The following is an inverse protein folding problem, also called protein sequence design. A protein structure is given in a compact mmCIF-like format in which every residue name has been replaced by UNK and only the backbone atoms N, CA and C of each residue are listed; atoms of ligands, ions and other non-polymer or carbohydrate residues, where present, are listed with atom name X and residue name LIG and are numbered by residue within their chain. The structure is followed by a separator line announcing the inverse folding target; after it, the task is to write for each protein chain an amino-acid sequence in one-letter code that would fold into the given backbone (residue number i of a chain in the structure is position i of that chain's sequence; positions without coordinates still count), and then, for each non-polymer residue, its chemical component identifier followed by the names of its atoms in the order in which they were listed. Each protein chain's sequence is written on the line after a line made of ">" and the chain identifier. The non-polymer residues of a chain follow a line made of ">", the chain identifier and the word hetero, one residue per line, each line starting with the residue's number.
data_IF_635222231627
#
_entry.id   IF_635222231627
#
_cell.length_a   1.000
_cell.length_b   1.000
_cell.length_c   1.000
_cell.angle_alpha   90.00
_cell.angle_beta   90.00
_cell.angle_gamma   90.00
#
_symmetry.space_group_name_H-M   'P 1'
#
loop_
_entity.id
_entity.type
_entity.pdbx_description
1 polymer ?
#
# COMPACT_ATOMS: atom_id res chain seq x y z
N UNK A 1 -12.17 -18.29 3.46
CA UNK A 1 -11.55 -19.39 3.96
C UNK A 1 -10.32 -19.19 4.82
N UNK A 2 -10.83 -19.46 6.00
CA UNK A 2 -10.06 -19.47 7.43
C UNK A 2 -8.50 -20.68 6.94
N UNK A 3 -7.71 -20.30 6.54
CA UNK A 3 -7.06 -21.68 6.50
C UNK A 3 -6.30 -21.46 8.00
N UNK A 4 -5.83 -22.68 8.42
CA UNK A 4 -5.02 -22.30 9.90
C UNK A 4 -3.70 -21.74 9.61
N UNK A 5 -3.68 -20.50 9.66
CA UNK A 5 -2.18 -19.40 10.01
C UNK A 5 -1.33 -20.19 10.34
N UNK A 6 -1.47 -21.16 10.60
CA UNK A 6 0.25 -21.96 11.01
C UNK A 6 0.29 -23.53 10.33
N UNK A 7 -0.73 -23.50 9.66
CA UNK A 7 -0.30 -24.85 8.33
C UNK A 7 0.89 -24.40 7.74
N UNK A 8 1.85 -25.08 8.21
CA UNK A 8 3.32 -25.30 7.54
C UNK A 8 4.32 -24.53 8.10
N UNK A 9 4.17 -23.85 9.24
CA UNK A 9 5.34 -23.75 10.47
C UNK A 9 6.10 -24.80 11.04
N UNK A 10 6.64 -25.49 9.96
CA UNK A 10 7.27 -26.21 10.72
C UNK A 10 8.97 -25.01 11.15
N UNK A 11 9.64 -25.55 11.70
CA UNK A 11 10.58 -24.81 12.03
C UNK A 11 11.84 -24.35 10.86
N UNK A 12 11.65 -24.65 9.96
CA UNK A 12 12.15 -23.94 8.61
C UNK A 12 11.63 -22.61 8.25
N UNK A 13 10.21 -22.73 8.28
CA UNK A 13 9.86 -22.26 8.10
C UNK A 13 8.90 -20.66 8.76
N UNK A 14 8.95 -21.30 10.10
CA UNK A 14 9.67 -20.29 11.21
C UNK A 14 10.57 -19.45 10.98
N UNK A 15 11.53 -19.66 10.84
CA UNK A 15 12.59 -18.74 11.25
C UNK A 15 12.70 -17.78 9.07
N UNK A 16 12.06 -18.53 8.71
CA UNK A 16 11.75 -17.38 7.13
C UNK A 16 10.56 -16.08 7.87
N UNK A 17 9.83 -16.96 8.41
CA UNK A 17 8.73 -15.85 8.71
C UNK A 17 9.81 -14.29 9.54
N UNK A 18 10.43 -15.36 10.75
CA UNK A 18 11.17 -14.55 11.83
C UNK A 18 12.12 -13.28 10.83
N UNK A 19 12.81 -14.01 9.89
CA UNK A 19 13.70 -12.80 8.64
C UNK A 19 12.98 -12.01 8.18
N UNK A 20 11.68 -12.51 7.29
CA UNK A 20 10.86 -11.45 7.19
C UNK A 20 10.33 -10.52 7.67
N UNK A 21 9.92 -10.71 9.41
CA UNK A 21 9.59 -9.84 10.14
C UNK A 21 10.99 -8.64 10.46
N UNK A 22 11.71 -9.24 10.72
CA UNK A 22 12.78 -8.48 11.29
C UNK A 22 13.26 -7.23 9.72
N UNK A 23 13.29 -8.16 8.64
CA UNK A 23 13.57 -7.40 7.36
C UNK A 23 12.40 -6.24 7.14
N UNK A 24 11.67 -6.63 7.49
CA UNK A 24 9.97 -5.22 7.09
C UNK A 24 10.50 -4.10 8.18
N UNK A 25 10.71 -4.74 9.43
CA UNK A 25 11.29 -3.42 10.53
C UNK A 25 12.72 -2.69 9.88
N UNK A 26 13.36 -3.18 9.64
CA UNK A 26 14.27 -2.55 8.51
C UNK A 26 14.43 -1.92 7.69
N UNK A 27 12.81 -2.20 7.08
CA UNK A 27 12.60 -0.90 6.09
C UNK A 27 11.97 0.12 6.45
N UNK A 28 10.89 -0.19 7.83
CA UNK A 28 10.05 0.85 8.73
C UNK A 28 11.28 1.75 9.15
N UNK A 29 11.83 1.53 9.65
CA UNK A 29 13.46 2.22 10.08
C UNK A 29 13.79 3.28 8.78
N UNK A 30 14.17 2.92 7.56
CA UNK A 30 14.76 3.59 6.31
C UNK A 30 14.03 4.03 5.47
N UNK A 31 12.86 3.82 5.67
CA UNK A 31 11.67 4.30 4.49
C UNK A 31 10.21 5.02 5.29
N UNK A 32 9.92 6.16 5.21
CA UNK A 32 8.91 7.24 5.89
C UNK A 32 7.70 7.21 4.73
N UNK A 33 7.30 6.00 4.27
CA UNK A 33 6.47 6.18 3.11
C UNK A 33 6.03 4.48 3.41
N UNK A 34 4.74 4.28 3.12
CA UNK A 34 4.17 3.20 3.63
C UNK A 34 4.67 2.04 2.07
N UNK A 35 4.32 0.89 2.66
CA UNK A 35 4.69 -0.39 2.38
C UNK A 35 3.42 -1.03 1.60
N UNK A 36 3.98 -1.61 1.09
CA UNK A 36 2.81 -2.80 0.56
C UNK A 36 2.52 -3.77 1.28
N UNK A 37 1.15 -3.82 2.07
CA UNK A 37 0.52 -4.53 2.87
C UNK A 37 0.38 -3.67 3.93
N UNK A 38 0.46 -2.41 4.35
CA UNK A 38 0.87 -1.61 5.50
C UNK A 38 -0.97 -1.61 5.64
N UNK A 39 -1.83 -0.89 7.03
CA UNK A 39 -3.20 -1.17 6.82
C UNK A 39 -3.27 0.69 7.07
N UNK A 40 -4.43 0.70 6.09
CA UNK A 40 -4.76 2.45 6.46
C UNK A 40 -6.21 2.11 7.14
N UNK A 41 -6.86 2.75 7.66
CA UNK A 41 -8.13 3.14 8.44
C UNK A 41 -8.89 4.27 7.27
N UNK A 42 -9.53 4.32 6.61
CA UNK A 42 -10.56 5.00 6.15
C UNK A 42 -11.29 5.80 6.64
N UNK A 43 -11.68 7.22 6.27
CA UNK A 43 -12.56 7.84 6.89
C UNK A 43 -14.04 7.54 7.56
N UNK A 44 -14.44 6.64 6.72
CA UNK A 44 -15.52 5.88 6.77
C UNK A 44 -15.68 4.49 7.62
N UNK A 45 -14.29 4.18 8.45
CA UNK A 45 -14.35 3.77 9.42
C UNK A 45 -13.50 1.89 8.39
N UNK A 46 -13.82 2.15 7.14
CA UNK A 46 -13.06 0.50 6.75
C UNK A 46 -11.55 0.80 6.94
N UNK A 47 -11.17 -0.77 7.16
CA UNK A 47 -9.91 -0.95 6.74
C UNK A 47 -9.48 -1.24 5.68
N UNK A 48 -8.24 -0.65 4.99
CA UNK A 48 -8.04 -1.32 3.64
C UNK A 48 -6.38 -1.42 3.78
N UNK A 49 -5.51 -2.20 2.81
CA UNK A 49 -4.51 -2.29 3.19
C UNK A 49 -3.63 -2.13 1.57
N UNK A 50 -2.53 -1.05 2.02
CA UNK A 50 -1.48 -0.86 0.59
C UNK A 50 -1.41 -2.21 -0.31
N UNK A 51 -1.92 -2.16 -1.61
CA UNK A 51 -1.48 -2.65 -2.99
C UNK A 51 -0.59 -2.44 -3.71
N UNK A 52 -0.42 -1.38 -4.24
CA UNK A 52 0.45 -0.96 -5.13
C UNK A 52 1.17 0.53 -4.53
N UNK A 53 2.16 0.91 -5.32
CA UNK A 53 2.77 2.00 -4.54
C UNK A 53 2.86 2.82 -6.21
N UNK A 54 2.42 3.97 -6.73
CA UNK A 54 2.46 4.34 -7.67
C UNK A 54 3.54 5.68 -7.65
N UNK A 55 4.41 6.01 -6.64
CA UNK A 55 5.17 7.48 -6.78
C UNK A 55 4.93 8.23 -5.73
N UNK A 56 3.56 8.81 -6.39
CA UNK A 56 3.13 10.17 -5.86
C UNK A 56 1.42 9.57 -5.36
N UNK A 57 1.28 7.69 -6.02
CA UNK A 57 0.04 7.67 -5.65
C UNK A 57 -0.05 6.75 -4.64
N UNK A 58 -1.17 6.01 -3.96
CA UNK A 58 -1.30 4.43 -3.51
C UNK A 58 -2.36 4.30 -3.48
N UNK A 59 -2.18 2.67 -4.10
CA UNK A 59 -3.95 2.19 -4.46
C UNK A 59 -3.62 1.24 -3.39
N UNK A 60 -5.15 0.80 -2.84
CA UNK A 60 -5.46 -0.07 -2.14
C UNK A 60 -6.09 -1.19 -2.46
N UNK A 61 -6.45 -1.66 -1.31
CA UNK A 61 -7.49 -2.98 -1.55
C UNK A 61 -7.85 -3.39 -0.46
N UNK A 62 -9.50 -3.77 -0.17
CA UNK A 62 -10.02 -4.42 0.83
C UNK A 62 -9.83 -5.63 1.28
N UNK A 63 -9.78 -7.03 -0.19
CA UNK A 63 -9.23 -8.29 -0.10
C UNK A 63 -8.31 -8.77 -0.72
N UNK A 64 -7.86 -9.35 -0.83
CA UNK A 64 -6.51 -10.02 -1.94
C UNK A 64 -5.53 -10.90 -0.66
N UNK A 65 -4.54 -10.94 -2.18
CA UNK A 65 -2.97 -11.86 -1.16
C UNK A 65 -1.84 -11.23 -0.91
N UNK A 66 -1.17 -11.45 0.05
CA UNK A 66 -0.03 -10.33 -0.16
C UNK A 66 1.46 -11.40 0.05
N UNK A 67 2.16 -11.52 -0.97
CA UNK A 67 3.70 -12.34 -0.53
C UNK A 67 4.42 -11.29 -0.19
N UNK A 68 5.16 -12.31 0.45
CA UNK A 68 6.31 -11.34 1.14
C UNK A 68 7.72 -11.88 0.66
N UNK A 69 8.23 -10.72 0.76
CA UNK A 69 10.02 -10.79 -0.67
C UNK A 69 10.82 -10.78 0.79
N UNK A 70 11.60 -11.63 0.71
CA UNK A 70 12.88 -11.95 1.63
C UNK A 70 13.86 -9.98 1.98
N UNK A 71 13.50 -9.40 1.08
CA UNK A 71 13.69 -8.04 1.52
C UNK A 71 12.94 -6.95 2.29
N UNK A 72 11.84 -7.57 3.14
CA UNK A 72 10.83 -6.59 3.44
C UNK A 72 9.74 -6.41 3.03
N UNK A 73 9.56 -6.50 1.37
CA UNK A 73 8.32 -6.01 1.05
C UNK A 73 7.77 -6.61 0.44
N UNK A 74 6.27 -6.17 0.25
CA UNK A 74 5.48 -6.78 -0.57
C UNK A 74 5.39 -7.17 -1.74
N UNK A 75 4.28 -8.17 -2.50
CA UNK A 75 3.44 -7.98 -3.82
C UNK A 75 2.03 -8.55 -3.55
N UNK A 76 1.35 -7.52 -3.95
CA UNK A 76 -0.42 -7.78 -4.04
C UNK A 76 -0.85 -8.56 -5.37
N UNK A 77 -1.48 -9.17 -5.27
CA UNK A 77 -2.67 -10.39 -6.18
C UNK A 77 -3.95 -9.52 -5.19
N UNK A 78 -4.50 -9.02 -6.12
CA UNK A 78 -6.34 -9.02 -6.32
C UNK A 78 -6.96 -8.05 -6.61
N UNK A 79 -8.07 -7.67 -6.64
CA UNK A 79 -9.17 -6.58 -7.08
C UNK A 79 -8.14 -4.98 -6.41
N UNK A 80 -8.05 -4.01 -7.49
CA UNK A 80 -7.60 -3.07 -6.49
C UNK A 80 -8.58 -1.64 -6.73
N UNK A 81 -8.40 -0.97 -5.43
CA UNK A 81 -8.84 0.72 -5.49
C UNK A 81 -8.24 1.26 -6.28
N UNK A 82 -9.19 2.65 -6.53
CA UNK A 82 -8.44 3.89 -7.24
C UNK A 82 -7.21 4.56 -5.94
N UNK A 83 -6.51 4.79 -7.12
CA UNK A 83 -5.30 5.53 -6.40
C UNK A 83 -5.64 6.99 -5.56
N UNK A 84 -4.60 6.80 -4.42
CA UNK A 84 -5.14 8.09 -3.88
C UNK A 84 -3.46 8.80 -3.31
N UNK A 85 -3.73 10.10 -3.27
CA UNK A 85 -2.49 10.84 -3.19
C UNK A 85 -1.64 10.58 -2.06
N UNK A 86 -0.51 10.22 -1.92
CA UNK A 86 0.55 9.56 -1.24
C UNK A 86 0.43 10.50 0.24
N UNK A 87 0.34 12.13 0.16
CA UNK A 87 0.17 13.10 1.11
C UNK A 87 -1.27 13.21 1.94
N UNK A 88 -2.00 11.80 1.69
CA UNK A 88 -3.26 11.93 2.32
C UNK A 88 -2.86 10.98 3.29
N UNK A 89 -1.69 10.52 3.46
CA UNK A 89 -1.65 8.77 3.76
C UNK A 89 -0.42 9.69 5.20
N UNK A 90 -1.71 9.63 6.54
CA UNK A 90 -0.60 10.09 7.59
C UNK A 90 -0.40 9.06 8.88
N UNK A 91 1.00 9.14 9.13
CA UNK A 91 1.26 7.71 10.23
C UNK A 91 0.75 7.97 11.41
N UNK A 92 0.10 6.75 12.09
CA UNK A 92 -0.30 6.51 13.28
C UNK A 92 0.68 6.52 14.48
N UNK A 93 1.88 5.89 14.17
CA UNK A 93 3.05 5.59 15.09
C UNK A 93 2.72 3.86 15.82
N UNK A 94 1.56 3.33 15.42
CA UNK A 94 0.47 2.26 15.78
C UNK A 94 1.79 0.89 14.53
N UNK A 95 1.37 -0.54 15.16
CA UNK A 95 2.06 -1.54 14.37
C UNK A 95 0.88 -2.35 14.87
N UNK A 96 0.12 -3.28 13.59
CA UNK A 96 -0.68 -3.98 13.42
C UNK A 96 -0.17 -5.96 13.12
N UNK A 97 -0.83 -6.78 13.57
CA UNK A 97 -0.10 -7.76 12.30
C UNK A 97 -0.79 -8.22 11.34
N UNK A 98 -0.38 -7.96 10.00
CA UNK A 98 -1.05 -8.39 8.47
C UNK A 98 -0.54 -9.57 8.05
N UNK A 99 -1.66 -10.15 7.32
CA UNK A 99 -1.40 -11.50 7.08
C UNK A 99 -0.99 -11.69 5.59
N UNK A 100 0.24 -12.60 5.13
CA UNK A 100 0.98 -12.74 4.07
C UNK A 100 1.33 -14.18 4.23
N UNK A 101 1.94 -14.36 2.79
CA UNK A 101 2.25 -15.58 2.24
C UNK A 101 3.77 -15.82 1.73
N UNK A 102 4.43 -16.45 1.76
CA UNK A 102 5.74 -16.77 1.40
C UNK A 102 5.81 -18.47 1.30
N UNK A 103 7.13 -18.80 0.02
CA UNK A 103 7.14 -20.31 -0.16
C UNK A 103 7.76 -20.97 0.62
N UNK A 104 7.52 -22.10 1.22
CA UNK A 104 7.80 -22.98 1.80
C UNK A 104 9.38 -23.39 1.41
N UNK A 105 10.17 -23.31 2.54
CA UNK A 105 11.35 -23.17 2.23
C UNK A 105 12.56 -22.82 1.47
N UNK A 106 11.91 -21.85 1.60
CA UNK A 106 11.93 -20.74 -0.07
C UNK A 106 12.71 -21.70 -1.68
N UNK A 107 11.29 -22.55 -1.57
CA UNK A 107 11.17 -23.05 -2.74
C UNK A 107 9.75 -23.22 -3.44
N UNK A 108 10.06 -22.48 -4.47
CA UNK A 108 8.90 -22.16 -5.37
C UNK A 108 8.23 -23.07 -5.96
N UNK A 109 6.99 -22.80 -6.00
CA UNK A 109 5.86 -24.28 -6.89
C UNK A 109 4.31 -24.23 -6.26
N UNK A 110 3.43 -24.92 -6.95
CA UNK A 110 2.07 -25.07 -6.67
C UNK A 110 2.49 -25.75 -5.46
N UNK A 111 0.72 -24.82 -4.20
CA UNK A 111 0.88 -25.91 -3.04
C UNK A 111 1.86 -25.51 -2.10
N UNK A 112 2.98 -24.55 -2.79
CA UNK A 112 3.97 -24.37 -1.64
C UNK A 112 3.78 -22.98 -0.66
N UNK A 113 2.45 -22.65 -0.52
CA UNK A 113 2.16 -21.14 0.20
C UNK A 113 2.06 -21.45 1.90
N UNK A 114 3.12 -20.65 2.35
CA UNK A 114 3.16 -20.52 4.18
C UNK A 114 1.87 -19.45 4.47
N UNK A 115 1.09 -19.51 5.15
CA UNK A 115 0.36 -18.28 5.36
C UNK A 115 1.26 -17.66 6.67
N UNK A 116 1.45 -16.51 7.26
CA UNK A 116 2.21 -16.14 8.22
C UNK A 116 1.35 -14.82 8.53
N UNK A 117 1.70 -14.42 10.19
CA UNK A 117 1.32 -12.61 10.11
C UNK A 117 2.85 -12.08 9.89
N UNK A 118 3.11 -10.87 9.57
CA UNK A 118 4.02 -9.91 10.00
C UNK A 118 3.62 -8.50 10.42
N UNK A 119 4.52 -7.84 10.64
CA UNK A 119 4.56 -6.53 11.27
C UNK A 119 3.90 -5.86 10.35
N UNK A 120 2.93 -5.08 10.58
CA UNK A 120 2.27 -3.81 9.26
C UNK A 120 2.15 -2.16 10.20
N UNK A 121 2.94 -1.21 9.80
CA UNK A 121 2.35 -0.10 9.85
C UNK A 121 1.02 0.37 10.06
N UNK A 122 0.07 1.19 10.67
CA UNK A 122 -1.21 1.65 10.78
C UNK A 122 -0.82 2.76 10.02
N UNK A 123 -1.67 3.45 9.33
CA UNK A 123 -1.88 4.88 8.61
C UNK A 123 -3.67 5.07 8.45
N UNK A 124 -3.21 6.48 8.54
CA UNK A 124 -4.88 7.04 8.20
C UNK A 124 -5.21 8.38 6.80
N UNK A 125 -6.23 7.96 6.27
CA UNK A 125 -5.96 8.78 5.10
C UNK A 125 -6.73 9.68 6.04
N UNK A 126 -6.48 10.87 5.26
CA UNK A 126 -6.64 12.39 5.86
C UNK A 126 -6.68 12.99 4.51
N UNK A 127 -8.13 13.01 3.63
CA UNK A 127 -7.93 13.91 2.78
C UNK A 127 -8.13 15.00 2.68
N UNK A 128 -7.61 15.92 1.86
CA UNK A 128 -7.96 17.86 2.04
C UNK A 128 -7.90 18.61 0.52
N UNK A 129 -8.89 18.97 0.38
CA UNK A 129 -8.72 19.95 -0.70
C UNK A 129 -7.90 20.96 -1.21
N UNK A 130 -7.58 20.55 -2.64
CA UNK A 130 -6.14 21.58 -3.14
C UNK A 130 -6.87 22.69 -3.50
N UNK A 131 -6.55 23.63 -3.67
CA UNK A 131 -6.54 25.05 -5.08
C UNK A 131 -5.89 24.47 -5.97
N UNK A 132 -6.18 25.02 -7.13
CA UNK A 132 -5.38 24.82 -8.52
C UNK A 132 -3.81 25.22 -8.20
N UNK A 133 -3.62 26.57 -7.51
CA UNK A 133 -2.16 26.85 -7.57
C UNK A 133 -1.82 25.88 -6.53
N UNK A 134 -1.81 25.15 -5.33
CA UNK A 134 -1.67 23.73 -4.94
C UNK A 134 -1.74 23.13 -5.50
N UNK A 135 -2.25 22.51 -6.65
CA UNK A 135 -2.07 21.16 -7.16
C UNK A 135 -0.95 21.88 -8.72
N UNK A 136 -1.06 22.73 -8.92
CA UNK A 136 0.09 23.22 -9.87
C UNK A 136 1.91 23.30 -9.61
N UNK A 137 1.59 23.44 -7.89
CA UNK A 137 3.21 23.27 -7.09
C UNK A 137 3.46 21.93 -7.22
N UNK A 138 2.47 20.49 -6.78
CA UNK A 138 2.90 19.35 -6.69
C UNK A 138 3.85 18.47 -7.93
N UNK A 139 4.77 17.50 -7.17
CA UNK A 139 5.88 17.34 -8.07
C UNK A 139 5.16 16.20 -9.22
N UNK A 140 4.08 15.47 -9.15
CA UNK A 140 3.55 15.24 -10.02
C UNK A 140 2.77 16.03 -11.01
N UNK A 141 2.23 17.03 -11.18
CA UNK A 141 1.98 18.33 -11.70
C UNK A 141 2.79 18.86 -12.50
N UNK A 142 3.99 19.30 -11.66
CA UNK A 142 5.65 19.70 -12.74
C UNK A 142 5.92 18.60 -13.45
N UNK A 143 5.93 17.35 -13.33
CA UNK A 143 6.66 16.54 -14.28
C UNK A 143 5.81 16.20 -15.56
N UNK A 144 3.98 16.33 -14.83
CA UNK A 144 3.29 16.21 -16.43
C UNK A 144 2.89 17.51 -16.98
N UNK A 145 3.50 18.42 -16.42
CA UNK A 145 3.98 20.10 -17.02
C UNK A 145 4.92 19.86 -18.01
N UNK A 146 6.31 19.24 -17.79
CA UNK A 146 7.57 18.78 -18.29
C UNK A 146 7.07 17.94 -19.22
N UNK A 147 6.21 17.17 -19.44
CA UNK A 147 6.14 15.95 -20.86
C UNK A 147 5.34 16.75 -21.44
N UNK A 148 4.05 17.27 -21.42
CA UNK A 148 3.01 17.16 -21.91
C UNK A 148 2.89 18.97 -22.03
N UNK A 149 3.37 19.61 -21.38
CA UNK A 149 3.04 21.15 -21.51
C UNK A 149 1.60 22.06 -20.94
N UNK A 150 1.48 22.91 -20.57
CA UNK A 150 0.62 23.65 -19.90
C UNK A 150 -0.52 23.79 -21.23
N UNK A 151 -1.71 23.86 -20.77
CA UNK A 151 -3.07 23.85 -21.69
C UNK A 151 -3.72 22.10 -22.25
N UNK A 152 -2.39 21.35 -22.13
CA UNK A 152 -2.71 19.98 -23.02
C UNK A 152 -3.46 19.33 -21.89
N UNK A 153 -4.23 18.23 -22.32
CA UNK A 153 -5.42 17.41 -22.19
C UNK A 153 -4.82 16.88 -20.64
N UNK A 154 -3.52 16.07 -21.13
CA UNK A 154 -3.56 15.19 -19.62
C UNK A 154 -3.08 15.56 -18.44
N UNK A 155 -2.06 17.56 -18.45
CA UNK A 155 -1.90 17.79 -17.67
C UNK A 155 -3.39 18.74 -16.93
N UNK A 156 -4.23 19.21 -17.82
CA UNK A 156 -5.44 19.42 -16.67
C UNK A 156 -5.77 18.42 -15.93
N UNK A 157 -5.74 17.29 -16.42
CA UNK A 157 -6.28 15.96 -15.82
C UNK A 157 -5.86 15.52 -14.83
N UNK A 158 -4.63 16.00 -14.65
CA UNK A 158 -3.45 15.91 -13.09
C UNK A 158 -3.96 16.76 -12.67
N UNK A 159 -4.13 17.98 -12.79
CA UNK A 159 -4.73 18.95 -12.20
C UNK A 159 -5.93 18.67 -11.59
N UNK A 160 -6.76 18.21 -12.68
CA UNK A 160 -8.13 18.08 -11.84
C UNK A 160 -7.99 17.16 -10.62
N UNK A 161 -7.35 16.01 -10.51
CA UNK A 161 -7.20 15.13 -10.05
C UNK A 161 -6.44 15.08 -8.45
N UNK A 162 -5.57 15.98 -8.70
CA UNK A 162 -4.98 16.53 -7.28
C UNK A 162 -5.95 17.82 -6.38
N UNK A 163 -6.51 18.47 -7.45
CA UNK A 163 -7.47 19.40 -6.87
C UNK A 163 -9.19 18.37 -5.98
N UNK A 164 -9.67 17.21 -6.78
CA UNK A 164 -10.60 16.85 -6.41
C UNK A 164 -10.41 14.65 -6.89
N UNK A 165 -9.19 14.41 -5.66
CA UNK A 165 -9.09 13.01 -5.55
C UNK A 165 -10.43 12.24 -5.60
N UNK A 166 -10.24 10.69 -5.42
CA UNK A 166 -11.55 10.01 -5.92
C UNK A 166 -12.54 10.07 -4.41
N UNK A 167 -11.73 10.28 -3.04
CA UNK A 167 -11.73 9.79 -2.13
C UNK A 167 -12.65 11.21 -1.57
N UNK A 168 -12.52 12.23 -2.01
CA UNK A 168 -13.05 14.11 -2.11
C UNK A 168 -14.33 13.71 -2.73
N UNK A 169 -14.51 13.07 -3.95
CA UNK A 169 -15.92 12.92 -4.63
C UNK A 169 -16.77 11.66 -3.88
N UNK A 170 -16.09 10.90 -3.40
CA UNK A 170 -16.87 9.95 -3.21
C UNK A 170 -16.32 9.03 -2.07
N UNK A 171 -16.43 9.42 -0.55
CA UNK A 171 -15.41 8.79 0.55
C UNK A 171 -16.10 7.19 0.86
N UNK A 172 -17.42 7.04 0.54
CA UNK A 172 -18.05 5.79 0.71
C UNK A 172 -18.03 5.07 -0.90
N UNK A 173 -16.91 5.59 -1.43
CA UNK A 173 -16.66 4.50 -2.76
C UNK A 173 -16.25 3.53 -2.10
N UNK A 174 -16.35 1.84 -2.40
CA UNK A 174 -16.22 0.66 -1.52
C UNK A 174 -14.46 0.28 -2.57
#
# INVERSE_FOLDING_TARGET
>A
MSGDINAGLDARNQLIRDELAAARLNLFDKLQRPLIGDIVHWPNGHVRRISHDLEWELQTSIVGSFFAFRSGHGSFSGALKDAQPLDFFERTGELQEGLFWFFSHNVTGAGRAVDCTLPCRVWRLVPFARDRAQAECHPRALRSLDFWGEGHIEYEKVIAKLMNPPVIQNPEAH
#
